data_IF_699504583684
#
_entry.id   IF_699504583684
#
_cell.length_a   1.000
_cell.length_b   1.000
_cell.length_c   1.000
_cell.angle_alpha   90.00
_cell.angle_beta   90.00
_cell.angle_gamma   90.00
#
_symmetry.space_group_name_H-M   'P 1'
#
loop_
_entity.id
_entity.type
_entity.pdbx_description
1 polymer ?
#
# COMPACT_ATOMS: atom_id res chain seq x y z
N UNK A 1 -18.67 11.61 -4.36
CA UNK A 1 -17.34 10.19 -3.61
C UNK A 1 -16.34 11.71 -3.41
N UNK A 2 -16.08 11.41 -2.08
CA UNK A 2 -15.43 12.90 -1.09
C UNK A 2 -13.83 12.06 -0.58
N UNK A 3 -12.93 12.60 -0.51
CA UNK A 3 -11.81 11.91 0.66
C UNK A 3 -12.59 11.29 1.76
N UNK A 4 -13.36 11.98 2.69
CA UNK A 4 -13.84 11.41 4.14
C UNK A 4 -14.82 9.66 3.41
N UNK A 5 -15.34 9.65 2.53
CA UNK A 5 -16.27 8.43 1.73
C UNK A 5 -15.42 7.39 1.69
N UNK A 6 -13.95 7.68 0.96
CA UNK A 6 -12.78 6.90 0.66
C UNK A 6 -11.81 6.20 2.02
N UNK A 7 -12.03 7.28 3.49
CA UNK A 7 -11.01 7.11 4.17
C UNK A 7 -11.34 6.02 4.83
N UNK A 8 -12.15 5.32 4.87
CA UNK A 8 -12.82 4.02 5.67
C UNK A 8 -11.95 2.54 4.92
N UNK A 9 -11.41 2.54 3.49
CA UNK A 9 -11.11 2.02 2.68
C UNK A 9 -9.45 2.12 2.34
N UNK A 10 -9.19 3.38 2.44
CA UNK A 10 -7.90 3.64 2.52
C UNK A 10 -7.39 2.98 4.11
N UNK A 11 -7.73 3.68 5.12
CA UNK A 11 -7.60 2.83 6.03
C UNK A 11 -7.51 1.15 6.10
N UNK A 12 -8.31 0.06 5.74
CA UNK A 12 -8.71 -0.75 5.71
C UNK A 12 -7.08 -1.86 4.78
N UNK A 13 -6.82 -0.46 3.75
CA UNK A 13 -5.96 -1.25 2.45
C UNK A 13 -4.43 -0.90 3.21
N UNK A 14 -4.22 0.21 3.75
CA UNK A 14 -3.26 0.53 4.84
C UNK A 14 -3.06 -0.63 5.58
N UNK A 15 -3.77 -1.39 6.39
CA UNK A 15 -3.17 -2.35 7.13
C UNK A 15 -2.86 -3.85 6.64
N UNK A 16 -2.65 -3.67 5.20
CA UNK A 16 -1.81 -4.53 4.81
C UNK A 16 -0.70 -4.84 4.90
N UNK A 17 0.08 -3.39 5.40
CA UNK A 17 1.32 -2.91 5.92
C UNK A 17 1.70 -4.09 6.81
N UNK A 18 0.58 -4.58 7.80
CA UNK A 18 0.96 -5.07 9.09
C UNK A 18 0.59 -7.07 8.42
N UNK A 19 -0.43 -7.21 7.47
CA UNK A 19 -0.35 -8.41 7.15
C UNK A 19 0.64 -8.89 6.89
N UNK A 20 1.24 -10.52 7.25
CA UNK A 20 2.04 -11.47 6.82
C UNK A 20 1.49 -12.62 6.36
N UNK A 21 1.84 -13.11 5.60
CA UNK A 21 1.16 -14.71 5.06
C UNK A 21 2.77 -15.91 5.66
N UNK A 22 2.25 -16.68 5.65
CA UNK A 22 3.28 -17.93 6.52
C UNK A 22 4.08 -18.79 5.19
N UNK A 23 5.24 -18.75 4.97
CA UNK A 23 5.92 -19.22 4.01
C UNK A 23 6.20 -17.74 3.03
N UNK A 24 5.81 -16.78 2.49
CA UNK A 24 5.92 -15.45 2.20
C UNK A 24 6.90 -14.66 3.09
N UNK A 25 7.68 -14.10 2.66
CA UNK A 25 8.36 -12.83 3.05
C UNK A 25 7.99 -11.88 3.36
N UNK A 26 7.99 -10.67 4.39
CA UNK A 26 7.21 -9.37 4.90
C UNK A 26 6.04 -9.37 4.21
N UNK A 27 5.67 -7.91 4.96
CA UNK A 27 4.15 -7.62 4.33
C UNK A 27 3.69 -8.03 3.22
N UNK A 28 1.69 -8.22 2.82
CA UNK A 28 1.26 -7.99 1.86
C UNK A 28 1.77 -6.52 0.70
N UNK A 29 2.12 -5.90 1.66
CA UNK A 29 2.47 -4.27 0.43
C UNK A 29 3.72 -4.75 0.05
N UNK A 30 4.76 -5.03 1.08
CA UNK A 30 6.42 -5.51 0.67
C UNK A 30 6.28 -6.40 -0.83
N UNK A 31 5.33 -7.49 -0.48
CA UNK A 31 5.03 -8.41 -1.74
C UNK A 31 4.68 -7.61 -2.78
N UNK A 32 3.61 -6.89 -2.39
CA UNK A 32 3.10 -6.46 -3.95
C UNK A 32 4.30 -5.50 -4.67
N UNK A 33 4.75 -4.09 -3.53
CA UNK A 33 6.26 -3.63 -4.22
C UNK A 33 6.56 -3.99 -5.20
N UNK A 34 7.26 -5.52 -4.75
CA UNK A 34 8.47 -6.29 -5.01
C UNK A 34 8.07 -6.65 -6.79
N UNK A 35 6.63 -7.35 -6.58
CA UNK A 35 6.00 -7.71 -7.77
C UNK A 35 5.89 -6.63 -8.79
N UNK A 36 4.76 -5.67 -8.68
CA UNK A 36 4.91 -4.11 -9.36
C UNK A 36 5.58 -4.12 -9.69
N UNK A 37 7.38 -3.82 -9.30
CA UNK A 37 8.74 -3.44 -10.08
C UNK A 37 8.68 -4.42 -10.97
N UNK A 38 8.91 -6.14 -10.38
CA UNK A 38 9.05 -6.82 -10.69
C UNK A 38 8.61 -6.71 -12.56
N UNK A 39 7.35 -6.75 -12.41
CA UNK A 39 6.41 -6.54 -13.74
C UNK A 39 6.90 -5.04 -14.38
N UNK A 40 7.37 -4.24 -13.89
CA UNK A 40 7.61 -2.84 -14.89
C UNK A 40 9.16 -3.45 -15.51
N UNK A 41 9.99 -3.88 -14.63
CA UNK A 41 11.06 -4.02 -15.17
C UNK A 41 11.15 -5.09 -16.36
N UNK A 42 10.38 -6.24 -16.11
CA UNK A 42 9.55 -7.20 -17.42
C UNK A 42 9.36 -6.40 -18.64
N UNK A 43 8.66 -5.18 -18.38
CA UNK A 43 8.10 -4.10 -19.85
C UNK A 43 6.89 -4.60 -19.91
N UNK A 44 6.49 -4.75 -18.97
CA UNK A 44 4.05 -4.80 -18.86
C UNK A 44 3.97 -3.46 -19.10
N UNK A 45 3.03 -3.29 -19.70
CA UNK A 45 2.42 -2.10 -19.50
C UNK A 45 2.16 -1.27 -18.14
N UNK A 46 2.51 0.07 -18.14
CA UNK A 46 2.78 0.28 -16.62
C UNK A 46 1.27 0.19 -16.26
N UNK A 47 0.23 1.19 -17.26
CA UNK A 47 -1.16 1.38 -16.97
C UNK A 47 -2.04 -0.44 -16.39
N UNK A 48 -1.04 -1.18 -16.87
CA UNK A 48 -2.20 -2.69 -16.73
C UNK A 48 -1.60 -2.97 -15.12
N UNK A 49 -0.34 -2.89 -15.04
CA UNK A 49 0.34 -2.28 -13.62
C UNK A 49 -0.22 -2.19 -12.35
N UNK A 50 -0.49 -0.49 -12.91
CA UNK A 50 -0.84 0.35 -11.69
C UNK A 50 -2.49 -0.40 -11.18
N UNK A 51 -3.25 -0.69 -12.83
CA UNK A 51 -4.35 -0.75 -12.11
C UNK A 51 -4.60 -2.20 -12.08
N UNK A 52 -4.23 -3.23 -11.95
CA UNK A 52 -4.22 -4.61 -11.60
C UNK A 52 -3.86 -4.54 -10.15
N UNK A 53 -2.80 -4.16 -10.13
CA UNK A 53 -2.22 -4.46 -8.78
C UNK A 53 -3.11 -3.31 -7.46
N UNK A 54 -3.79 -2.28 -7.60
CA UNK A 54 -4.26 -1.52 -7.40
C UNK A 54 -5.60 -2.23 -6.84
N UNK A 55 -6.23 -2.90 -7.66
CA UNK A 55 -7.23 -4.09 -7.56
C UNK A 55 -7.19 -5.43 -6.75
N UNK A 56 -5.83 -5.49 -6.50
CA UNK A 56 -5.54 -6.69 -5.88
C UNK A 56 -5.33 -6.20 -4.38
N UNK A 57 -4.90 -5.37 -4.38
CA UNK A 57 -5.48 -4.27 -2.95
C UNK A 57 -6.65 -3.50 -2.30
N UNK A 58 -7.48 -3.40 -3.57
CA UNK A 58 -9.18 -3.33 -2.96
C UNK A 58 -9.47 -4.90 -2.52
N UNK A 59 -9.22 -5.93 -3.63
CA UNK A 59 -9.99 -7.02 -2.76
C UNK A 59 -9.00 -7.44 -1.46
N UNK A 60 -8.07 -7.55 -1.35
CA UNK A 60 -7.00 -7.89 -0.13
C UNK A 60 -7.71 -7.05 1.06
N UNK A 61 -8.64 -5.77 0.80
CA UNK A 61 -9.27 -4.98 1.94
C UNK A 61 -10.22 -5.95 2.74
N UNK A 62 -10.56 -7.30 2.11
CA UNK A 62 -11.62 -8.04 2.41
C UNK A 62 -11.11 -9.91 2.84
N UNK A 63 -10.29 -9.81 1.66
CA UNK A 63 -9.44 -11.20 1.88
C UNK A 63 -7.97 -11.20 2.15
N UNK A 64 -7.62 -10.34 2.53
CA UNK A 64 -6.22 -10.10 3.34
C UNK A 64 -4.75 -11.03 2.55
N UNK A 65 -4.32 -12.08 2.95
CA UNK A 65 -3.45 -12.81 2.18
C UNK A 65 -4.23 -13.75 1.65
N UNK A 66 -5.46 -13.89 1.43
CA UNK A 66 -6.13 -14.63 0.11
C UNK A 66 -5.48 -14.04 -1.46
N UNK A 67 -4.93 -14.62 -1.81
CA UNK A 67 -5.08 -14.56 -3.43
C UNK A 67 -5.43 -15.64 -4.24
N UNK A 68 -5.27 -15.82 -5.51
CA UNK A 68 -5.37 -16.75 -6.37
C UNK A 68 -4.51 -18.02 -6.23
N UNK A 69 -3.11 -17.63 -6.15
CA UNK A 69 -2.32 -18.76 -5.42
C UNK A 69 -2.53 -19.82 -4.32
N UNK A 70 -3.05 -18.73 -3.13
CA UNK A 70 -3.18 -19.97 -2.11
C UNK A 70 -5.18 -19.93 -2.42
N UNK A 71 -6.20 -19.92 -3.37
CA UNK A 71 -7.14 -20.49 -3.16
C UNK A 71 -6.72 -21.26 -4.98
N UNK A 72 -5.70 -21.39 -5.37
CA UNK A 72 -5.42 -22.56 -6.73
C UNK A 72 -5.03 -24.02 -6.07
N UNK A 73 -3.98 -23.18 -5.18
CA UNK A 73 -3.42 -24.43 -4.09
C UNK A 73 -4.37 -25.16 -3.39
N UNK A 74 -5.02 -24.35 -3.02
CA UNK A 74 -6.18 -24.96 -2.27
C UNK A 74 -6.96 -26.27 -2.73
N UNK A 75 -7.15 -26.30 -4.36
CA UNK A 75 -7.90 -27.07 -4.96
C UNK A 75 -8.83 -26.03 -6.00
N UNK A 76 -8.96 -24.89 -5.88
CA UNK A 76 -9.99 -24.12 -6.66
C UNK A 76 -9.80 -23.95 -8.27
N UNK A 77 -10.82 -24.58 -8.84
CA UNK A 77 -10.78 -23.74 -10.32
C UNK A 77 -10.36 -22.45 -10.54
N UNK A 78 -9.76 -22.11 -11.66
CA UNK A 78 -9.62 -20.60 -12.03
C UNK A 78 -10.55 -20.01 -12.24
N UNK A 79 -11.33 -20.49 -12.43
CA UNK A 79 -12.83 -19.64 -12.41
C UNK A 79 -13.47 -19.30 -11.05
N UNK A 80 -13.60 -20.76 -10.17
CA UNK A 80 -13.91 -20.12 -8.79
C UNK A 80 -13.00 -19.00 -8.26
N UNK A 81 -12.00 -19.10 -8.18
CA UNK A 81 -10.60 -18.24 -7.64
C UNK A 81 -11.33 -16.62 -8.03
N UNK A 82 -11.46 -17.06 -9.27
CA UNK A 82 -11.40 -15.38 -10.06
C UNK A 82 -12.66 -14.73 -8.82
N UNK A 83 -14.12 -15.78 -9.14
CA UNK A 83 -15.21 -15.28 -8.53
C UNK A 83 -14.65 -14.91 -7.15
N UNK A 84 -13.84 -15.13 -6.41
CA UNK A 84 -13.86 -14.94 -4.57
C UNK A 84 -13.26 -13.82 -4.81
N UNK A 85 -12.20 -13.53 -5.79
CA UNK A 85 -11.05 -12.32 -5.87
C UNK A 85 -12.63 -10.93 -6.38
N UNK A 86 -13.46 -11.56 -7.05
CA UNK A 86 -14.00 -10.61 -7.42
C UNK A 86 -14.93 -10.00 -6.70
N UNK A 87 -15.68 -11.35 -5.60
CA UNK A 87 -16.44 -10.75 -4.76
C UNK A 87 -15.88 -9.95 -3.15
N UNK A 88 -14.51 -10.41 -3.23
CA UNK A 88 -13.74 -9.30 -2.23
C UNK A 88 -14.07 -7.81 -2.33
N UNK A 89 -13.71 -7.58 -3.52
CA UNK A 89 -13.70 -6.40 -4.67
C UNK A 89 -14.83 -5.66 -4.57
N UNK A 90 -16.12 -6.06 -5.08
CA UNK A 90 -17.48 -6.26 -5.50
C UNK A 90 -17.74 -5.72 -3.77
N UNK A 91 -17.62 -5.87 -2.71
CA UNK A 91 -18.17 -5.92 -1.45
C UNK A 91 -17.62 -3.95 -0.87
N UNK A 92 -16.56 -3.99 -1.47
CA UNK A 92 -15.92 -2.21 -1.45
C UNK A 92 -16.18 -1.50 -2.51
N UNK A 93 -16.51 -2.00 -3.96
CA UNK A 93 -16.24 -1.61 -5.01
C UNK A 93 -17.51 -0.06 -4.67
N UNK A 94 -18.45 0.11 -3.90
CA UNK A 94 -19.10 1.02 -4.31
C UNK A 94 -18.75 2.37 -3.42
N UNK A 95 -17.73 2.09 -3.35
CA UNK A 95 -16.85 3.60 -2.30
C UNK A 95 -15.83 4.40 -3.05
N UNK A 96 -16.23 3.60 -4.32
CA UNK A 96 -15.24 3.67 -5.48
C UNK A 96 -15.57 4.92 -6.08
N UNK A 97 -15.41 5.71 -7.32
CA UNK A 97 -15.67 6.43 -8.52
C UNK A 97 -15.79 5.45 -9.31
N UNK A 98 -16.92 5.15 -10.05
CA UNK A 98 -17.77 4.04 -10.72
C UNK A 98 -16.69 4.00 -12.25
N UNK A 99 -16.21 4.75 -12.57
CA UNK A 99 -15.70 4.39 -14.27
C UNK A 99 -14.13 4.10 -13.48
N UNK A 100 -13.80 4.44 -12.54
CA UNK A 100 -12.36 3.70 -11.80
C UNK A 100 -12.63 2.69 -11.68
N UNK A 101 -14.15 2.18 -10.72
CA UNK A 101 -14.19 0.88 -10.20
C UNK A 101 -14.21 -0.18 -11.51
N UNK A 102 -15.06 0.08 -12.36
CA UNK A 102 -15.19 -0.82 -13.72
C UNK A 102 -14.12 -1.14 -13.98
N UNK A 103 -13.03 -0.34 -14.04
CA UNK A 103 -11.47 -0.11 -14.90
C UNK A 103 -10.71 -1.46 -14.31
N UNK A 104 -10.74 -1.06 -12.69
CA UNK A 104 -10.09 -1.97 -11.80
C UNK A 104 -10.52 -3.26 -11.62
N UNK A 105 -11.67 -3.65 -11.91
CA UNK A 105 -12.85 -4.65 -11.71
C UNK A 105 -12.58 -5.28 -13.11
N UNK A 106 -12.31 -5.09 -14.37
CA UNK A 106 -11.39 -5.67 -15.33
C UNK A 106 -10.31 -6.15 -15.40
N UNK A 107 -9.03 -5.45 -14.51
CA UNK A 107 -8.01 -6.33 -14.41
C UNK A 107 -7.70 -6.50 -13.31
N UNK A 108 -8.63 -6.94 -12.35
CA UNK A 108 -8.36 -8.13 -11.58
C UNK A 108 -7.93 -8.75 -11.83
N UNK A 109 -6.39 -9.27 -10.87
CA UNK A 109 -5.62 -10.29 -11.36
C UNK A 109 -6.37 -11.67 -10.95
N UNK A 110 -6.15 -12.43 -12.29
CA UNK A 110 -5.51 -14.18 -12.14
C UNK A 110 -3.23 -13.59 -11.89
N UNK A 111 -3.46 -14.33 -10.95
CA UNK A 111 -2.05 -14.61 -10.63
C UNK A 111 -1.05 -14.63 -11.55
N UNK A 112 -0.01 -13.74 -11.86
CA UNK A 112 1.48 -14.36 -12.68
C UNK A 112 2.68 -14.75 -11.21
N UNK A 113 3.30 -14.82 -11.90
CA UNK A 113 4.55 -15.63 -10.87
C UNK A 113 5.43 -14.40 -11.49
N UNK A 114 5.99 -13.33 -10.97
CA UNK A 114 6.65 -12.87 -11.36
C UNK A 114 8.04 -12.87 -10.86
N UNK A 115 9.00 -12.60 -11.79
CA UNK A 115 10.17 -12.81 -11.99
C UNK A 115 10.94 -12.11 -10.70
N UNK A 116 11.81 -12.33 -10.29
CA UNK A 116 12.55 -11.66 -8.76
C UNK A 116 12.57 -10.20 -9.29
N UNK A 117 12.22 -9.72 -7.91
CA UNK A 117 12.08 -7.77 -8.27
C UNK A 117 13.36 -7.35 -8.39
N UNK A 118 14.05 -6.49 -9.22
CA UNK A 118 15.12 -5.76 -8.77
C UNK A 118 15.33 -5.61 -7.30
N UNK A 119 16.95 -5.34 -7.03
CA UNK A 119 17.56 -5.60 -5.77
C UNK A 119 17.44 -4.28 -5.14
N UNK A 120 16.81 -2.97 -5.68
CA UNK A 120 17.00 -2.18 -4.63
C UNK A 120 15.40 -2.17 -4.33
N UNK A 121 14.74 -2.90 -4.61
CA UNK A 121 13.48 -3.28 -4.13
C UNK A 121 13.17 -3.94 -2.36
N UNK A 122 14.00 -5.07 -2.96
CA UNK A 122 14.45 -5.69 -1.65
C UNK A 122 15.03 -4.60 -0.54
N UNK A 123 15.73 -3.53 -0.70
CA UNK A 123 16.63 -2.58 0.16
C UNK A 123 15.63 -1.95 0.56
N UNK A 124 14.84 -1.40 0.09
CA UNK A 124 13.58 -0.67 0.31
C UNK A 124 12.75 -1.36 0.83
N UNK A 125 12.41 -2.94 1.01
CA UNK A 125 11.47 -3.41 1.91
C UNK A 125 12.63 -3.93 3.18
N UNK A 126 13.64 -3.90 3.12
CA UNK A 126 14.41 -4.06 4.56
C UNK A 126 14.82 -2.83 5.03
N UNK A 127 14.83 -1.90 4.59
CA UNK A 127 14.89 -0.18 5.24
C UNK A 127 13.89 0.06 5.90
N UNK A 128 13.51 0.11 7.47
CA UNK A 128 12.78 1.16 7.94
C UNK A 128 12.53 2.50 7.91
N UNK A 129 10.95 2.90 7.80
CA UNK A 129 11.11 4.62 7.71
C UNK A 129 11.61 4.54 9.23
N UNK A 130 11.75 6.69 9.39
CA UNK A 130 12.23 6.98 10.53
C UNK A 130 11.24 7.14 11.96
N UNK A 131 9.77 6.92 11.34
CA UNK A 131 9.08 7.30 12.16
C UNK A 131 8.66 8.76 12.53
N UNK A 132 7.65 9.22 13.10
CA UNK A 132 7.75 10.30 13.38
C UNK A 132 8.80 11.03 14.04
N UNK A 133 8.97 12.50 13.08
CA UNK A 133 10.24 12.89 13.25
C UNK A 133 9.86 14.61 13.42
N UNK A 134 10.57 15.60 14.66
CA UNK A 134 10.36 17.06 14.57
C UNK A 134 11.94 17.33 15.11
N UNK A 135 12.24 18.89 14.39
CA UNK A 135 13.19 19.36 15.38
C UNK A 135 13.28 19.93 16.48
N UNK A 136 14.48 19.48 17.45
CA UNK A 136 14.39 19.50 18.55
C UNK A 136 12.77 19.15 19.65
N UNK A 137 12.70 17.91 18.88
CA UNK A 137 12.00 16.60 19.90
C UNK A 137 12.05 15.51 19.57
N UNK A 138 12.06 14.64 20.82
CA UNK A 138 12.30 13.30 20.61
C UNK A 138 11.24 12.84 19.48
N UNK A 139 12.17 11.54 18.69
CA UNK A 139 11.70 10.90 17.58
C UNK A 139 10.39 9.80 18.49
N UNK A 140 9.09 9.83 17.61
CA UNK A 140 8.45 8.63 18.11
C UNK A 140 8.62 7.16 17.01
N UNK A 141 8.89 6.52 17.60
CA UNK A 141 8.76 5.23 16.54
C UNK A 141 7.34 4.48 17.08
N UNK A 142 7.31 3.86 16.04
CA UNK A 142 5.70 2.88 15.91
C UNK A 142 6.32 1.92 15.90
N UNK A 143 5.55 0.79 16.14
CA UNK A 143 5.55 -0.59 16.15
C UNK A 143 4.59 -1.42 15.33
N UNK A 144 4.49 -2.49 14.62
CA UNK A 144 5.78 -2.80 13.97
C UNK A 144 6.41 -1.78 13.00
N UNK A 145 7.45 -1.85 12.70
CA UNK A 145 8.15 -0.55 11.80
C UNK A 145 7.55 -0.86 10.92
N UNK A 146 6.89 0.42 10.13
CA UNK A 146 6.79 0.43 8.36
C UNK A 146 8.11 0.58 7.50
N UNK A 147 8.48 -0.54 6.49
CA UNK A 147 8.97 -0.32 5.54
C UNK A 147 9.25 1.08 4.32
N UNK A 148 9.57 1.51 3.67
CA UNK A 148 9.67 2.07 2.03
C UNK A 148 8.58 1.78 1.34
N UNK A 149 9.29 0.10 1.32
CA UNK A 149 8.21 -0.86 -0.02
C UNK A 149 6.96 -0.78 0.47
N UNK A 150 6.90 -0.88 2.11
CA UNK A 150 5.29 -0.73 2.45
C UNK A 150 4.16 0.62 2.15
N UNK A 151 5.03 1.79 2.52
CA UNK A 151 4.41 3.27 2.63
C UNK A 151 4.29 3.75 0.94
N UNK A 152 5.46 3.11 -0.20
CA UNK A 152 5.37 3.26 -1.32
C UNK A 152 4.39 2.56 -2.38
N UNK A 153 3.92 1.16 -2.05
CA UNK A 153 3.28 0.84 -2.65
C UNK A 153 1.93 1.34 -2.30
N UNK A 154 1.38 1.55 -0.65
CA UNK A 154 0.10 1.87 -0.30
C UNK A 154 -0.14 3.46 -1.02
N UNK A 155 1.20 4.77 -0.49
CA UNK A 155 1.08 5.48 -1.93
C UNK A 155 0.84 5.72 -3.10
N UNK A 156 1.65 4.65 -3.58
CA UNK A 156 0.80 4.78 -5.27
C UNK A 156 -0.42 4.05 -5.11
N UNK A 157 -0.94 3.21 -4.64
CA UNK A 157 -2.75 2.69 -4.59
C UNK A 157 -3.46 3.75 -4.24
N UNK A 158 -3.40 4.31 -3.31
CA UNK A 158 -4.01 5.60 -2.63
C UNK A 158 -4.08 6.37 -4.02
N UNK A 159 -2.90 6.80 -4.64
CA UNK A 159 -2.41 8.06 -5.32
C UNK A 159 -3.89 7.86 -6.75
N UNK A 160 -3.71 6.35 -7.50
CA UNK A 160 -4.14 5.58 -8.57
C UNK A 160 -6.12 6.20 -7.48
N UNK A 161 -7.09 5.68 -6.29
CA UNK A 161 -8.16 5.51 -5.85
C UNK A 161 -8.32 7.13 -5.40
N UNK A 162 -7.55 8.24 -5.27
CA UNK A 162 -7.96 9.79 -4.99
C UNK A 162 -7.65 10.36 -6.82
N UNK A 163 -6.98 9.92 -7.34
CA UNK A 163 -7.10 10.57 -8.87
C UNK A 163 -8.43 10.76 -9.61
N UNK A 164 -9.63 9.82 -9.68
CA UNK A 164 -10.82 11.16 -9.88
C UNK A 164 -11.21 12.29 -9.22
N UNK A 165 -11.13 12.12 -8.16
CA UNK A 165 -11.46 13.30 -6.87
C UNK A 165 -10.83 14.86 -8.05
N UNK A 166 -9.68 14.58 -8.22
CA UNK A 166 -8.47 15.95 -8.59
C UNK A 166 -9.04 15.72 -10.40
N UNK A 167 -9.32 15.06 -10.78
CA UNK A 167 -9.55 14.99 -12.21
C UNK A 167 -7.80 14.07 -12.62
N UNK A 168 -7.31 13.46 -11.95
CA UNK A 168 -5.28 12.95 -12.47
C UNK A 168 -5.70 11.53 -13.24
N UNK A 169 -4.53 11.31 -13.71
CA UNK A 169 -4.10 10.47 -14.55
C UNK A 169 -3.37 9.47 -13.27
N UNK A 170 -4.37 8.36 -13.20
CA UNK A 170 -4.16 7.37 -11.75
C UNK A 170 -2.98 6.55 -12.30
N UNK A 171 -2.34 6.55 -13.68
CA UNK A 171 -1.03 5.73 -13.48
C UNK A 171 0.02 6.55 -13.70
N UNK A 172 0.44 7.86 -13.33
CA UNK A 172 1.18 9.21 -13.15
C UNK A 172 1.52 9.11 -11.42
N UNK A 173 0.26 9.06 -10.85
CA UNK A 173 -0.04 8.89 -9.58
C UNK A 173 0.41 8.28 -9.11
N UNK A 174 0.38 6.78 -9.83
CA UNK A 174 0.79 5.34 -9.33
C UNK A 174 2.46 5.43 -9.15
N UNK A 175 2.72 5.52 -10.74
CA UNK A 175 4.26 5.44 -10.62
C UNK A 175 5.04 6.71 -9.76
N UNK A 176 4.73 8.00 -9.41
CA UNK A 176 5.21 8.69 -8.90
C UNK A 176 5.10 8.10 -7.04
N UNK A 177 4.07 7.10 -6.86
CA UNK A 177 3.65 6.69 -5.57
C UNK A 177 5.03 5.63 -5.13
N UNK A 178 5.22 4.87 -6.81
CA UNK A 178 5.95 3.78 -6.46
C UNK A 178 7.52 3.88 -5.90
N UNK A 179 7.77 5.08 -6.74
CA UNK A 179 9.27 5.11 -7.08
C UNK A 179 9.61 6.53 -6.15
N UNK A 180 8.88 7.40 -5.39
CA UNK A 180 9.64 8.42 -4.97
C UNK A 180 9.97 8.60 -3.97
N UNK A 181 10.90 7.50 -3.22
CA UNK A 181 11.42 6.80 -2.47
C UNK A 181 12.98 6.16 -2.88
N UNK A 182 12.91 6.14 -4.27
CA UNK A 182 14.22 5.78 -4.64
C UNK A 182 15.21 6.15 -4.35
N UNK A 183 15.63 7.73 -3.71
CA UNK A 183 17.08 7.74 -3.03
C UNK A 183 17.18 7.03 -1.87
N UNK A 184 16.32 6.47 -1.08
CA UNK A 184 16.56 5.60 0.36
C UNK A 184 16.80 4.18 -0.13
N UNK A 185 16.98 3.96 -1.32
CA UNK A 185 18.10 2.79 -1.61
C UNK A 185 19.69 3.03 -0.84
N UNK A 186 20.04 4.43 -0.83
CA UNK A 186 21.41 4.51 -0.63
C UNK A 186 21.08 5.42 0.13
N UNK A 187 20.48 6.06 1.08
CA UNK A 187 19.88 7.14 2.14
C UNK A 187 19.46 6.85 3.06
N UNK A 188 19.91 6.33 4.01
CA UNK A 188 19.14 6.05 5.59
C UNK A 188 17.79 7.19 5.85
N UNK A 189 16.53 6.85 5.87
CA UNK A 189 15.62 7.88 6.09
C UNK A 189 15.79 8.23 7.52
N UNK A 190 15.68 9.37 8.20
CA UNK A 190 16.63 9.78 8.99
C UNK A 190 15.25 11.42 9.75
N UNK A 191 14.26 11.26 8.77
CA UNK A 191 13.12 11.74 8.65
C UNK A 191 13.08 13.46 8.74
N UNK A 192 12.06 14.23 9.25
CA UNK A 192 12.09 15.55 8.64
C UNK A 192 13.20 16.17 9.54
N UNK A 193 13.61 16.13 11.01
CA UNK A 193 14.29 16.21 11.73
C UNK A 193 15.60 16.10 11.12
N UNK A 194 16.54 15.11 10.36
CA UNK A 194 17.70 14.87 9.49
C UNK A 194 17.23 15.99 8.54
N UNK A 195 16.42 15.79 7.38
CA UNK A 195 16.28 16.27 6.39
C UNK A 195 16.50 18.41 6.82
N UNK A 196 16.04 18.55 7.54
CA UNK A 196 16.24 19.55 8.23
C UNK A 196 18.14 19.71 8.36
N UNK A 197 18.36 19.03 8.93
CA UNK A 197 19.84 18.83 9.33
C UNK A 197 20.72 19.16 7.99
N UNK A 198 20.37 18.58 6.99
CA UNK A 198 21.02 18.37 5.35
C UNK A 198 20.81 19.20 5.00
N UNK A 199 19.89 19.84 4.94
CA UNK A 199 19.16 21.50 4.17
C UNK A 199 19.75 21.33 2.79
N UNK A 200 20.66 22.67 2.74
CA UNK A 200 21.00 22.48 0.84
C UNK A 200 21.49 21.76 0.33
N UNK A 201 21.56 20.31 1.29
CA UNK A 201 22.58 19.51 0.91
C UNK A 201 22.13 18.35 0.23
N UNK A 202 20.46 18.49 0.55
CA UNK A 202 19.04 17.33 0.47
C UNK A 202 18.73 17.19 -0.84
N UNK A 203 18.70 17.89 -1.35
CA UNK A 203 18.08 17.93 -3.07
C UNK A 203 19.16 17.27 -3.84
N UNK A 204 20.38 17.80 -3.84
CA UNK A 204 21.49 17.31 -4.96
C UNK A 204 21.75 15.60 -4.67
N UNK A 205 21.86 15.55 -3.03
CA UNK A 205 21.72 13.94 -2.78
C UNK A 205 20.76 13.50 -3.46
N UNK A 206 19.64 13.60 -2.79
CA UNK A 206 17.88 12.67 -3.81
C UNK A 206 18.74 12.86 -5.33
N UNK A 207 18.52 13.87 -5.66
CA UNK A 207 19.11 13.79 -7.15
C UNK A 207 19.79 12.31 -7.78
N UNK A 208 20.90 12.68 -7.61
CA UNK A 208 22.10 12.14 -7.56
C UNK A 208 21.85 10.17 -7.54
N UNK A 209 21.11 10.10 -6.19
CA UNK A 209 21.09 9.01 -5.79
C UNK A 209 20.22 8.33 -6.76
N UNK A 210 18.88 9.09 -6.76
CA UNK A 210 17.94 8.31 -7.89
C UNK A 210 18.37 8.41 -9.26
N UNK A 211 19.04 8.93 -9.91
CA UNK A 211 19.30 9.22 -10.85
C UNK A 211 20.59 7.72 -11.36
N UNK A 212 20.91 7.08 -10.35
CA UNK A 212 22.11 6.14 -9.87
C UNK A 212 21.22 4.56 -10.46
N UNK A 213 20.22 4.97 -9.42
CA UNK A 213 19.13 3.86 -9.41
C UNK A 213 17.99 3.62 -10.79
N UNK A 214 17.79 5.09 -11.45
CA UNK A 214 17.53 4.91 -12.79
C UNK A 214 17.90 4.39 -13.88
N UNK A 215 19.30 4.81 -13.74
CA UNK A 215 20.44 3.94 -14.87
C UNK A 215 20.75 2.41 -14.72
N UNK A 216 20.13 2.20 -13.59
CA UNK A 216 19.83 0.73 -13.73
C UNK A 216 18.73 0.24 -14.47
N UNK A 217 17.66 0.74 -14.69
CA UNK A 217 16.58 0.50 -15.50
C UNK A 217 16.26 0.26 -16.75
N UNK A 218 15.34 -0.19 -17.62
CA UNK A 218 15.35 -0.11 -18.93
C UNK A 218 14.91 0.73 -19.17
N UNK A 219 15.36 2.16 -20.41
CA UNK A 219 15.77 3.15 -20.44
C UNK A 219 14.34 3.78 -20.72
N UNK A 220 13.44 3.55 -21.32
CA UNK A 220 11.68 3.84 -21.31
C UNK A 220 11.05 4.05 -20.45
N UNK A 221 11.45 3.26 -19.15
CA UNK A 221 11.12 2.73 -17.91
C UNK A 221 11.61 4.06 -17.06
N UNK A 222 13.08 4.10 -17.20
CA UNK A 222 13.50 4.83 -16.38
C UNK A 222 13.16 6.58 -16.84
N UNK A 223 12.78 7.13 -18.03
CA UNK A 223 12.34 8.07 -18.61
C UNK A 223 11.23 8.22 -17.89
N UNK A 224 10.12 7.08 -17.83
CA UNK A 224 8.59 7.48 -17.56
C UNK A 224 8.49 7.67 -16.03
N UNK A 225 9.56 6.90 -15.30
CA UNK A 225 9.73 7.31 -13.68
C UNK A 225 10.53 8.69 -13.52
N UNK A 226 11.46 9.30 -13.92
CA UNK A 226 12.17 10.01 -13.65
C UNK A 226 10.74 11.60 -14.29
N UNK A 227 10.10 11.54 -15.70
CA UNK A 227 8.71 12.22 -15.77
C UNK A 227 7.53 12.41 -14.32
N UNK A 228 7.28 11.33 -13.70
CA UNK A 228 6.41 10.98 -12.56
C UNK A 228 7.37 11.25 -11.45
N UNK A 229 8.50 11.15 -11.09
CA UNK A 229 8.87 12.13 -9.41
C UNK A 229 8.94 13.69 -9.95
N UNK A 230 9.23 13.84 -11.52
CA UNK A 230 9.35 15.69 -10.84
C UNK A 230 7.87 16.21 -10.57
N UNK A 231 6.67 15.14 -10.70
CA UNK A 231 5.79 15.61 -9.75
C UNK A 231 5.32 15.97 -8.12
N UNK A 232 6.63 15.53 -7.55
CA UNK A 232 6.86 15.78 -6.19
C UNK A 232 7.22 17.28 -5.96
N UNK A 233 7.70 17.90 -6.94
CA UNK A 233 8.36 19.44 -7.30
C UNK A 233 6.91 20.15 -7.56
N UNK A 234 5.85 19.70 -7.80
CA UNK A 234 4.59 20.38 -8.49
C UNK A 234 3.69 20.11 -7.50
N UNK A 235 2.98 21.70 -7.07
CA UNK A 235 1.94 21.77 -6.13
C UNK A 235 0.49 21.78 -6.87
N UNK A 236 0.44 21.84 -8.47
CA UNK A 236 -0.83 22.48 -9.25
C UNK A 236 -1.51 21.28 -10.08
N UNK A 237 -0.26 20.76 -10.39
CA UNK A 237 -1.43 19.63 -11.63
C UNK A 237 -2.22 19.17 -10.53
N UNK A 238 -2.71 18.62 -11.48
CA UNK A 238 -4.21 17.01 -11.06
C UNK A 238 -3.24 16.05 -10.61
N UNK A 239 -2.34 15.59 -11.25
CA UNK A 239 -1.39 14.29 -10.74
C UNK A 239 -0.73 14.11 -9.76
N UNK A 240 0.27 15.80 -9.47
CA UNK A 240 0.75 16.38 -8.26
C UNK A 240 0.13 16.23 -7.46
N UNK A 241 -1.60 16.49 -7.55
CA UNK A 241 -2.10 17.17 -6.49
C UNK A 241 -2.58 15.52 -5.73
N UNK A 242 -2.86 14.67 -6.62
CA UNK A 242 -3.15 13.18 -6.19
C UNK A 242 -2.72 12.60 -5.42
N UNK A 243 -0.70 12.92 -6.34
CA UNK A 243 0.20 11.85 -5.60
C UNK A 243 -0.01 12.77 -3.81
N UNK A 244 0.28 13.62 -3.68
CA UNK A 244 0.42 14.52 -2.58
C UNK A 244 -0.62 14.29 -1.48
N UNK A 245 -1.67 13.96 -2.19
CA UNK A 245 -2.84 13.79 -1.33
C UNK A 245 -2.80 11.95 -0.59
N UNK A 246 -2.32 11.28 -1.81
CA UNK A 246 -1.73 9.60 -1.13
C UNK A 246 -1.14 10.00 -0.36
N UNK A 247 0.27 10.23 -0.27
CA UNK A 247 1.04 10.39 0.27
C UNK A 247 0.94 10.74 2.28
N UNK A 248 0.25 12.19 1.92
CA UNK A 248 -0.41 12.97 3.23
C UNK A 248 -1.27 11.53 3.89
N UNK A 249 -1.66 11.29 3.41
CA UNK A 249 -3.14 10.47 3.92
C UNK A 249 -2.53 9.05 4.16
N UNK A 250 -1.50 8.14 3.79
CA UNK A 250 -0.90 7.19 3.60
C UNK A 250 -0.23 7.68 5.59
N UNK A 251 0.88 8.81 5.38
CA UNK A 251 1.49 8.63 6.63
C UNK A 251 0.23 9.15 8.20
N UNK A 252 -0.58 9.94 7.60
CA UNK A 252 -1.42 10.22 8.71
C UNK A 252 -2.36 9.14 9.47
N UNK A 253 -2.50 8.57 8.53
CA UNK A 253 -3.66 7.15 8.43
C UNK A 253 -2.95 6.29 9.29
N UNK A 254 -1.24 6.34 9.06
CA UNK A 254 -0.65 4.86 9.66
C UNK A 254 -0.97 5.79 11.01
N UNK A 255 -0.09 6.80 11.35
CA UNK A 255 -0.25 7.60 12.71
C UNK A 255 -1.84 7.03 13.57
N UNK A 256 -2.80 7.23 12.95
CA UNK A 256 -4.32 7.00 13.23
C UNK A 256 -4.40 5.44 13.76
N UNK A 257 -3.90 4.60 12.94
CA UNK A 257 -3.82 2.90 13.12
C UNK A 257 -3.46 2.91 14.57
N UNK A 258 -1.64 3.27 14.80
CA UNK A 258 -1.73 2.93 16.10
C UNK A 258 -1.93 3.41 17.11
N UNK A 259 -2.65 5.10 17.47
CA UNK A 259 -3.68 5.48 18.08
C UNK A 259 -4.67 4.70 18.59
N UNK A 260 -5.68 3.57 17.57
CA UNK A 260 -6.59 3.40 17.89
C UNK A 260 -6.23 2.40 18.73
N UNK A 261 -5.21 1.36 18.04
CA UNK A 261 -4.90 0.15 18.60
C UNK A 261 -4.01 0.20 19.89
N UNK A 262 -3.65 1.03 20.66
CA UNK A 262 -3.49 1.37 22.24
C UNK A 262 -4.93 2.19 22.72
N UNK A 263 -6.70 2.44 21.70
CA UNK A 263 -7.61 2.98 22.78
C UNK A 263 -8.49 1.49 22.45
N UNK A 264 -8.54 0.62 21.81
CA UNK A 264 -9.30 -0.66 21.56
C UNK A 264 -9.51 -1.29 23.25
N UNK A 265 -10.63 -1.87 23.42
CA UNK A 265 -11.44 -2.63 24.42
C UNK A 265 -11.55 -4.26 24.12
N UNK A 266 -12.08 -4.65 25.22
CA UNK A 266 -12.11 -5.93 25.11
C UNK A 266 -14.02 -6.06 24.72
N UNK A 267 -14.93 -5.44 25.44
CA UNK A 267 -16.07 -4.86 25.19
C UNK A 267 -15.79 -4.74 23.51
N UNK A 268 -15.46 -3.40 22.70
CA UNK A 268 -15.38 -3.80 21.46
C UNK A 268 -15.21 -4.60 20.49
N UNK A 269 -13.95 -5.40 20.89
CA UNK A 269 -13.50 -6.74 20.72
C UNK A 269 -14.42 -7.68 20.42
N UNK A 270 -15.40 -8.08 21.33
CA UNK A 270 -16.85 -8.89 22.01
C UNK A 270 -18.22 -8.41 20.81
N UNK A 271 -18.56 -7.18 21.53
CA UNK A 271 -19.79 -6.73 20.91
C UNK A 271 -19.43 -5.56 19.50
N UNK A 272 -18.58 -5.49 19.35
CA UNK A 272 -19.06 -4.45 18.03
C UNK A 272 -18.04 -4.95 16.91
N UNK A 273 -17.05 -5.79 17.20
CA UNK A 273 -16.43 -6.75 16.36
C UNK A 273 -17.18 -8.69 16.24
N UNK A 274 -17.31 -8.56 16.88
CA UNK A 274 -18.29 -9.96 16.86
C UNK A 274 -17.19 -11.07 17.11
N UNK A 275 -16.34 -10.93 17.91
CA UNK A 275 -14.98 -11.88 17.91
C UNK A 275 -15.85 -13.46 18.04
N UNK A 276 -16.89 -13.40 18.99
CA UNK A 276 -17.71 -14.32 19.20
C UNK A 276 -19.04 -14.66 18.16
N UNK A 277 -18.04 -15.31 16.84
CA UNK A 277 -19.05 -15.24 16.10
C UNK A 277 -20.35 -16.08 15.84
N UNK A 278 -21.55 -15.92 15.47
CA UNK A 278 -22.69 -17.04 15.23
C UNK A 278 -22.39 -18.14 14.52
N UNK A 279 -22.84 -19.32 15.33
CA UNK A 279 -22.83 -20.76 14.70
C UNK A 279 -22.81 -21.28 16.28
N UNK A 280 -22.46 -23.21 15.80
CA UNK A 280 -23.24 -24.27 16.38
C UNK A 280 -22.93 -24.01 17.72
N UNK A 281 -21.00 -23.42 18.21
CA UNK A 281 -20.43 -23.03 19.40
C UNK A 281 -20.15 -22.04 19.99
N UNK A 282 -21.31 -21.33 19.43
CA UNK A 282 -21.33 -19.74 20.32
C UNK A 282 -22.03 -19.70 21.53
N UNK A 283 -22.95 -20.18 22.42
CA UNK A 283 -23.34 -20.53 23.73
C UNK A 283 -22.22 -21.27 23.86
N UNK A 284 -21.53 -21.87 23.94
CA UNK A 284 -20.55 -22.70 24.09
C UNK A 284 -19.31 -21.55 25.01
N UNK A 285 -18.91 -21.56 23.71
CA UNK A 285 -17.73 -19.95 23.66
C UNK A 285 -17.85 -18.78 24.79
N UNK A 286 -19.47 -18.41 24.51
CA UNK A 286 -19.83 -16.95 25.74
C UNK A 286 -19.81 -17.87 27.01
N UNK A 287 -20.44 -18.94 27.27
CA UNK A 287 -19.88 -19.66 28.41
C UNK A 287 -18.94 -19.74 29.08
N UNK A 288 -18.11 -20.19 27.89
CA UNK A 288 -16.03 -20.12 29.02
C UNK A 288 -15.41 -18.55 29.02
N UNK A 289 -16.20 -17.10 27.94
CA UNK A 289 -15.69 -16.53 28.62
C UNK A 289 -16.63 -15.65 29.90
N UNK A 290 -17.68 -16.17 30.09
CA UNK A 290 -18.48 -15.82 31.58
C UNK A 290 -17.65 -16.54 32.44
N UNK A 291 -17.50 -18.01 32.53
CA UNK A 291 -16.54 -18.64 33.78
C UNK A 291 -15.46 -18.44 34.18
N UNK A 292 -14.68 -17.85 32.90
CA UNK A 292 -13.30 -17.29 32.96
C UNK A 292 -13.31 -15.38 33.36
N UNK A 293 -14.21 -14.91 33.55
CA UNK A 293 -14.81 -13.70 34.24
C UNK A 293 -14.19 -12.37 33.23
N UNK A 294 -14.75 -12.93 32.16
CA UNK A 294 -14.40 -11.88 30.41
C UNK A 294 -15.64 -12.11 30.16
#
# INVERSE_FOLDING_TARGET
MSLADLRPLLQEIGDAKRIQVAGRSGSLCQQAFSRSWARLVEGEEVELVALSETAAAVARARLAGIDADVLLAAGLAQDEASGVLQAGFDEVAGLLDEGLAARLRACLPLVRQASPPPGFADLLNAQPRAGATCPGRPRVLVEPPESHGDHCFTVAVYGVLVSPLMGANPVEAFLCGLAHHLHNVRLPDAGFAGEVLLGEHLAPVMVELERRELASLPPLLADRLAAALALRADAVSPDSQAFHAADVLDRVLQVHHHARAAAFTASQALDDLELVHAGPVQDYHLKVLADAGL
#
